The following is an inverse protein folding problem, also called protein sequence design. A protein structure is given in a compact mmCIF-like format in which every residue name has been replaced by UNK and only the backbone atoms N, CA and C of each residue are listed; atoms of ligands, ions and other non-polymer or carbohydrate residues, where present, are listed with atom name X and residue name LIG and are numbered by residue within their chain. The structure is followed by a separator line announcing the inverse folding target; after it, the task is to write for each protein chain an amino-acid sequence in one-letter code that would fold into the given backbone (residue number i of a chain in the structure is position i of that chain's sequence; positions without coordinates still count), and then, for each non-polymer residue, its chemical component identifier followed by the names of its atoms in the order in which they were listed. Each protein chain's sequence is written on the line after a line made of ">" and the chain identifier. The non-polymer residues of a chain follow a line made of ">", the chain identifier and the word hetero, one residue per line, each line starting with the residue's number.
data_IF_843004865046
#
_entry.id   IF_843004865046
#
_cell.length_a   1.000
_cell.length_b   1.000
_cell.length_c   1.000
_cell.angle_alpha   90.00
_cell.angle_beta   90.00
_cell.angle_gamma   90.00
#
_symmetry.space_group_name_H-M   'P 1'
#
loop_
_entity.id
_entity.type
_entity.pdbx_description
1 polymer ?
#
# COMPACT_ATOMS: atom_id res chain seq x y z
N UNK A 1 -36.13 -2.19 -13.95
CA UNK A 1 -36.01 -1.93 -15.02
C UNK A 1 -34.79 -2.66 -16.00
N UNK A 2 -35.26 -2.80 -16.96
CA UNK A 2 -34.51 -3.72 -17.96
C UNK A 2 -33.86 -2.82 -19.03
N UNK A 3 -32.25 -3.15 -18.76
CA UNK A 3 -30.93 -2.36 -20.12
C UNK A 3 -31.36 -2.13 -20.89
N UNK A 4 -31.74 -1.64 -22.13
CA UNK A 4 -31.80 -2.20 -23.44
C UNK A 4 -30.11 -1.46 -23.72
N UNK A 5 -29.35 -2.62 -24.26
CA UNK A 5 -27.93 -2.10 -25.11
C UNK A 5 -27.99 -1.49 -26.72
N UNK A 6 -28.41 -0.74 -26.76
CA UNK A 6 -28.42 -0.19 -28.34
C UNK A 6 -27.17 -0.25 -29.19
N UNK A 7 -27.00 -1.23 -29.87
CA UNK A 7 -25.26 -1.46 -30.58
C UNK A 7 -25.37 -0.47 -31.55
N UNK A 8 -24.74 0.50 -31.36
CA UNK A 8 -24.53 1.26 -33.09
C UNK A 8 -23.94 1.13 -33.92
N UNK A 9 -23.83 1.08 -35.22
CA UNK A 9 -23.53 0.77 -36.30
C UNK A 9 -22.65 2.02 -36.57
N UNK A 10 -21.46 2.41 -36.77
CA UNK A 10 -20.18 2.50 -37.64
C UNK A 10 -19.94 2.54 -39.61
N UNK A 11 -20.84 3.39 -40.36
CA UNK A 11 -20.25 2.76 -41.56
C UNK A 11 -19.12 3.86 -41.93
N UNK A 12 -18.16 3.69 -42.51
CA UNK A 12 -17.13 5.09 -43.22
C UNK A 12 -17.41 4.72 -45.18
N UNK A 13 -17.81 5.57 -45.71
CA UNK A 13 -17.79 5.93 -46.44
C UNK A 13 -16.51 6.68 -47.68
N UNK A 14 -16.55 7.46 -48.94
CA UNK A 14 -15.57 8.34 -49.33
C UNK A 14 -15.87 9.75 -48.71
N UNK A 15 -16.61 10.13 -47.66
CA UNK A 15 -16.92 11.34 -47.65
C UNK A 15 -16.80 11.68 -46.50
N UNK A 16 -17.03 10.51 -45.54
CA UNK A 16 -16.53 10.93 -43.80
C UNK A 16 -17.26 9.26 -43.14
N UNK A 17 -17.44 8.78 -41.70
CA UNK A 17 -18.02 8.06 -40.74
C UNK A 17 -19.68 8.85 -40.83
N UNK A 18 -20.54 7.91 -41.05
CA UNK A 18 -21.60 8.28 -40.81
C UNK A 18 -22.18 6.99 -39.31
N UNK A 19 -22.81 7.84 -39.01
CA UNK A 19 -23.65 6.89 -37.81
C UNK A 19 -24.93 6.92 -38.19
N UNK A 20 -25.21 5.31 -38.61
CA UNK A 20 -26.50 4.69 -39.05
C UNK A 20 -26.93 4.23 -37.72
N UNK A 21 -28.37 4.58 -37.23
CA UNK A 21 -29.05 4.79 -36.02
C UNK A 21 -30.00 3.79 -36.75
N UNK A 22 -30.56 1.90 -36.79
CA UNK A 22 -31.31 1.42 -37.30
C UNK A 22 -33.07 1.85 -37.54
N UNK A 23 -33.93 1.95 -38.86
CA UNK A 23 -34.91 2.19 -38.67
C UNK A 23 -35.77 1.22 -38.44
N UNK A 24 -36.90 1.91 -37.61
CA UNK A 24 -37.65 0.94 -37.03
C UNK A 24 -38.52 -0.33 -37.71
N UNK A 25 -38.53 -0.06 -39.29
CA UNK A 25 -38.71 -0.99 -39.88
C UNK A 25 -37.28 -2.53 -40.42
N UNK A 26 -36.21 -2.15 -39.63
CA UNK A 26 -35.49 -3.06 -40.09
C UNK A 26 -34.99 -3.86 -38.74
N UNK A 27 -35.82 -4.08 -37.53
CA UNK A 27 -36.10 -5.01 -36.35
C UNK A 27 -36.41 -6.42 -36.34
N UNK A 28 -37.31 -6.46 -37.42
CA UNK A 28 -37.76 -7.67 -37.81
C UNK A 28 -36.42 -8.92 -38.61
N UNK A 29 -35.50 -7.95 -39.20
CA UNK A 29 -33.99 -8.68 -39.87
C UNK A 29 -33.21 -9.28 -38.77
N UNK A 30 -33.21 -9.05 -37.58
CA UNK A 30 -32.29 -8.98 -36.84
C UNK A 30 -32.53 -10.10 -35.51
N UNK A 31 -33.66 -10.82 -35.35
CA UNK A 31 -33.55 -11.84 -34.70
C UNK A 31 -33.22 -13.04 -34.99
N UNK A 32 -33.23 -13.32 -35.75
CA UNK A 32 -32.46 -14.41 -36.25
C UNK A 32 -30.72 -14.59 -36.30
N UNK A 33 -29.78 -13.94 -35.28
CA UNK A 33 -29.01 -14.33 -35.15
C UNK A 33 -28.17 -15.22 -34.07
N UNK A 34 -28.25 -16.80 -34.27
CA UNK A 34 -27.85 -17.31 -33.33
C UNK A 34 -26.26 -17.77 -33.29
N UNK A 35 -25.87 -17.57 -32.32
CA UNK A 35 -24.47 -17.54 -32.29
C UNK A 35 -23.89 -19.27 -32.14
N UNK A 36 -23.25 -19.70 -33.54
CA UNK A 36 -22.28 -20.54 -33.83
C UNK A 36 -21.25 -21.03 -32.91
N UNK A 37 -21.64 -21.81 -32.03
CA UNK A 37 -20.13 -22.31 -31.38
C UNK A 37 -19.64 -23.36 -31.99
N UNK A 38 -18.51 -22.61 -32.69
CA UNK A 38 -17.62 -22.94 -33.41
C UNK A 38 -16.27 -24.29 -31.91
N UNK A 39 -16.99 -25.24 -32.00
CA UNK A 39 -15.86 -25.79 -31.25
C UNK A 39 -14.52 -26.19 -31.94
N UNK A 40 -13.42 -25.26 -31.76
CA UNK A 40 -12.14 -25.93 -32.27
C UNK A 40 -11.30 -26.96 -31.42
N UNK A 41 -11.17 -27.83 -32.68
CA UNK A 41 -10.50 -29.00 -31.94
C UNK A 41 -9.02 -28.62 -32.05
N UNK A 42 -8.38 -28.06 -30.76
CA UNK A 42 -7.40 -28.09 -30.54
C UNK A 42 -5.93 -29.47 -31.06
N UNK A 43 -5.66 -28.71 -32.66
CA UNK A 43 -4.35 -29.70 -33.29
C UNK A 43 -3.22 -29.74 -32.51
N UNK A 44 -2.79 -30.92 -31.78
CA UNK A 44 -1.28 -30.26 -30.92
C UNK A 44 -0.58 -30.48 -32.24
N UNK A 45 0.28 -29.33 -32.42
CA UNK A 45 1.36 -28.82 -32.92
C UNK A 45 2.76 -29.70 -32.14
N UNK A 46 3.24 -31.02 -32.73
CA UNK A 46 4.52 -31.33 -32.45
C UNK A 46 5.94 -30.61 -33.08
N UNK A 47 6.34 -29.58 -31.97
CA UNK A 47 7.53 -28.99 -32.25
C UNK A 47 8.82 -29.88 -31.79
N UNK A 48 9.04 -30.27 -33.60
CA UNK A 48 10.75 -30.68 -33.37
C UNK A 48 11.72 -29.75 -32.88
N UNK A 49 12.57 -29.60 -31.91
CA UNK A 49 13.14 -29.15 -31.44
C UNK A 49 14.50 -29.52 -32.23
N UNK A 50 15.06 -29.11 -32.56
CA UNK A 50 16.58 -29.14 -33.14
C UNK A 50 17.76 -28.33 -32.67
N UNK A 51 18.44 -29.01 -31.94
CA UNK A 51 19.21 -29.22 -31.34
C UNK A 51 20.75 -28.11 -31.89
N UNK A 52 20.93 -27.10 -31.49
CA UNK A 52 21.51 -26.28 -32.29
C UNK A 52 22.97 -26.01 -31.29
N UNK A 53 24.27 -26.77 -31.86
CA UNK A 53 25.65 -26.57 -30.92
C UNK A 53 26.03 -24.91 -30.48
N UNK A 54 26.51 -24.63 -29.34
CA UNK A 54 26.49 -23.86 -28.65
C UNK A 54 27.97 -22.60 -28.72
N UNK A 55 27.75 -21.44 -28.08
CA UNK A 55 28.86 -20.75 -27.73
C UNK A 55 28.63 -19.67 -26.90
N UNK A 56 29.10 -20.00 -25.86
CA UNK A 56 29.64 -19.47 -24.12
C UNK A 56 29.91 -18.10 -24.11
N UNK A 57 29.26 -17.34 -23.22
CA UNK A 57 30.16 -16.34 -22.33
C UNK A 57 29.07 -15.92 -21.09
N UNK A 58 29.54 -15.68 -19.96
CA UNK A 58 28.88 -15.11 -18.91
C UNK A 58 27.77 -15.33 -18.32
N UNK A 59 28.08 -15.84 -17.07
CA UNK A 59 27.25 -16.31 -16.02
C UNK A 59 26.40 -15.24 -15.43
N UNK A 60 25.29 -15.15 -14.75
CA UNK A 60 24.28 -14.91 -14.00
C UNK A 60 23.29 -15.84 -13.71
N UNK A 61 22.99 -15.88 -12.05
CA UNK A 61 21.71 -16.65 -11.63
C UNK A 61 21.02 -16.26 -11.80
N UNK A 62 19.91 -16.86 -13.04
CA UNK A 62 18.64 -16.74 -13.07
C UNK A 62 17.66 -17.55 -11.84
N UNK A 63 16.72 -17.02 -11.27
CA UNK A 63 16.00 -17.72 -10.30
C UNK A 63 14.86 -18.50 -11.25
N UNK A 64 14.99 -20.36 -10.58
CA UNK A 64 13.50 -20.72 -11.62
C UNK A 64 12.15 -20.58 -11.21
N UNK A 65 11.48 -19.93 -11.95
CA UNK A 65 10.15 -19.70 -12.18
C UNK A 65 9.59 -21.77 -11.65
N UNK A 66 8.36 -21.92 -10.50
CA UNK A 66 8.02 -23.00 -10.22
C UNK A 66 6.32 -22.74 -10.85
N UNK A 67 6.63 -23.55 -12.06
CA UNK A 67 5.08 -23.80 -12.22
C UNK A 67 4.29 -24.63 -11.03
N UNK A 68 3.51 -24.52 -10.41
CA UNK A 68 2.78 -25.29 -10.03
C UNK A 68 1.22 -25.73 -10.99
N UNK A 69 1.73 -27.27 -11.41
CA UNK A 69 -0.15 -28.33 -11.63
C UNK A 69 -0.54 -28.75 -10.39
N UNK A 70 -1.55 -28.73 -10.35
CA UNK A 70 -2.73 -29.45 -8.96
C UNK A 70 -2.61 -30.58 -9.24
N UNK A 71 -2.90 -31.61 -8.04
CA UNK A 71 -4.10 -32.48 -7.72
C UNK A 71 -3.57 -33.04 -6.25
N UNK A 72 -4.04 -33.84 -5.62
CA UNK A 72 -5.51 -33.24 -4.52
C UNK A 72 -4.88 -34.13 -3.28
N UNK A 73 -5.58 -33.51 -2.09
CA UNK A 73 -5.60 -33.46 -0.82
C UNK A 73 -5.35 -35.35 -0.84
N UNK A 74 -4.23 -35.48 0.61
CA UNK A 74 -4.64 -36.61 1.09
C UNK A 74 -3.71 -36.33 2.63
N UNK A 75 -4.98 -37.37 3.62
CA UNK A 75 -4.58 -36.85 4.93
C UNK A 75 -3.24 -36.76 5.77
N UNK A 76 -2.66 -35.89 6.54
CA UNK A 76 -1.38 -35.80 7.48
C UNK A 76 -2.18 -36.49 8.46
N UNK A 77 -2.03 -37.82 8.71
CA UNK A 77 -2.23 -38.15 10.15
C UNK A 77 -0.30 -38.54 10.41
N UNK A 78 0.07 -38.75 11.80
CA UNK A 78 1.64 -38.62 11.80
C UNK A 78 2.30 -37.53 11.91
N UNK A 79 3.64 -36.76 12.69
CA UNK A 79 4.06 -37.33 13.59
C UNK A 79 4.28 -35.95 14.43
N UNK A 80 3.15 -36.27 15.50
CA UNK A 80 4.14 -35.18 16.79
C UNK A 80 5.32 -35.90 17.31
N UNK A 81 6.52 -35.73 17.45
CA UNK A 81 7.65 -36.29 18.02
C UNK A 81 8.41 -35.31 17.82
N UNK A 82 8.90 -34.29 18.37
CA UNK A 82 9.83 -33.48 18.45
C UNK A 82 9.52 -32.12 19.45
N UNK A 83 9.13 -32.43 20.39
CA UNK A 83 8.97 -31.23 21.18
C UNK A 83 9.18 -31.67 22.67
N UNK A 84 9.80 -33.08 23.45
CA UNK A 84 10.29 -33.31 24.28
C UNK A 84 11.55 -33.57 24.56
N UNK A 85 12.41 -32.23 24.42
CA UNK A 85 14.31 -32.17 24.73
C UNK A 85 14.49 -30.83 25.25
N UNK A 86 13.52 -29.97 26.32
CA UNK A 86 13.93 -28.91 26.66
C UNK A 86 13.51 -28.75 28.18
N UNK A 87 13.24 -29.77 29.08
CA UNK A 87 12.47 -29.25 30.48
C UNK A 87 13.71 -30.71 31.11
N UNK A 88 14.64 -30.22 31.60
CA UNK A 88 15.46 -30.82 32.74
C UNK A 88 16.91 -30.12 32.70
N UNK A 89 17.03 -29.12 34.00
CA UNK A 89 17.89 -28.88 34.92
C UNK A 89 17.91 -27.80 35.55
N UNK A 90 17.17 -27.36 36.20
CA UNK A 90 17.02 -26.68 37.63
C UNK A 90 17.38 -27.24 38.54
N UNK A 91 18.14 -27.75 39.12
CA UNK A 91 18.39 -28.24 40.68
C UNK A 91 17.87 -27.08 41.73
N UNK A 92 16.65 -27.43 42.19
CA UNK A 92 16.37 -26.94 43.51
C UNK A 92 17.22 -26.83 44.74
N UNK A 93 17.57 -25.41 45.07
CA UNK A 93 18.65 -25.22 46.40
C UNK A 93 17.63 -25.70 47.64
N UNK A 94 18.10 -26.63 48.27
CA UNK A 94 17.25 -26.70 49.77
C UNK A 94 17.39 -25.93 50.39
N UNK A 95 15.80 -25.96 51.19
CA UNK A 95 15.43 -24.73 52.51
C UNK A 95 16.54 -25.64 53.75
N UNK A 96 16.99 -24.86 53.82
CA UNK A 96 17.82 -25.02 55.67
C UNK A 96 17.37 -23.77 56.20
N UNK A 97 16.77 -23.54 56.97
CA UNK A 97 16.97 -22.52 58.45
C UNK A 97 17.83 -23.16 59.34
N UNK A 98 18.70 -22.49 60.20
CA UNK A 98 18.43 -21.95 61.17
C UNK A 98 19.13 -20.49 60.84
N UNK A 99 19.03 -19.65 62.50
CA UNK A 99 19.93 -18.64 62.96
C UNK A 99 19.78 -17.22 63.26
N UNK A 100 18.90 -16.79 63.98
CA UNK A 100 18.50 -15.73 64.24
C UNK A 100 19.91 -15.28 64.82
N UNK A 101 20.59 -14.20 63.86
CA UNK A 101 21.71 -13.26 64.74
C UNK A 101 21.31 -11.85 64.66
N UNK A 102 21.18 -11.36 65.32
CA UNK A 102 21.05 -9.41 65.15
C UNK A 102 22.24 -8.62 65.36
N UNK A 103 22.74 -8.00 63.91
CA UNK A 103 23.56 -7.22 63.37
C UNK A 103 23.36 -6.12 63.75
N UNK A 104 23.81 -5.27 64.63
CA UNK A 104 23.33 -3.72 64.43
C UNK A 104 23.67 -2.95 62.97
N UNK A 105 22.77 -2.71 62.03
CA UNK A 105 22.98 -1.81 61.10
C UNK A 105 23.12 -0.55 61.69
N UNK A 106 24.37 0.72 61.37
CA UNK A 106 24.46 2.04 61.99
C UNK A 106 23.86 2.25 60.66
N UNK A 107 22.64 3.42 61.38
CA UNK A 107 21.96 4.24 60.54
C UNK A 107 22.85 5.44 60.11
N UNK A 108 23.05 5.21 58.68
CA UNK A 108 24.25 6.60 58.15
C UNK A 108 23.02 7.69 57.65
N UNK A 109 22.40 8.65 58.45
CA UNK A 109 22.25 9.94 58.03
C UNK A 109 22.12 10.06 57.08
N UNK A 110 21.32 9.67 56.10
CA UNK A 110 20.84 10.30 54.53
C UNK A 110 20.62 12.27 54.75
N UNK A 111 21.89 12.49 54.59
CA UNK A 111 21.98 14.13 54.01
C UNK A 111 21.31 14.08 52.97
N UNK A 112 19.74 15.17 53.27
CA UNK A 112 19.06 15.37 52.68
C UNK A 112 19.37 16.14 51.65
N UNK A 113 19.23 15.73 50.35
CA UNK A 113 19.48 16.65 49.19
C UNK A 113 18.96 17.25 48.75
N UNK A 114 18.98 17.93 49.10
CA UNK A 114 17.57 19.09 48.23
C UNK A 114 17.06 19.03 46.44
N UNK A 115 16.65 17.74 46.48
CA UNK A 115 16.29 17.68 45.05
C UNK A 115 15.22 18.41 44.75
N UNK A 116 15.08 19.52 44.26
CA UNK A 116 14.80 20.21 43.28
C UNK A 116 15.33 19.95 41.95
N UNK A 117 14.59 19.67 41.25
CA UNK A 117 14.60 19.62 40.09
C UNK A 117 15.24 20.84 39.30
N UNK A 118 16.02 20.90 38.39
CA UNK A 118 16.37 22.11 38.04
C UNK A 118 15.26 22.82 36.86
N UNK A 119 14.47 23.93 37.31
CA UNK A 119 13.86 24.63 36.78
C UNK A 119 13.29 24.65 34.71
N UNK A 120 15.02 24.55 34.44
CA UNK A 120 15.45 25.12 33.12
C UNK A 120 14.80 23.94 32.45
N UNK A 121 14.93 22.70 32.84
CA UNK A 121 14.57 21.14 31.84
C UNK A 121 12.79 21.29 31.98
N UNK A 122 11.91 21.71 32.63
CA UNK A 122 9.94 21.67 32.74
C UNK A 122 10.27 22.51 31.53
N UNK A 123 10.38 23.55 31.06
CA UNK A 123 10.25 24.59 30.55
C UNK A 123 10.05 24.40 28.83
N UNK A 124 10.98 23.51 28.45
CA UNK A 124 11.60 23.22 27.15
C UNK A 124 10.78 21.94 26.95
N UNK A 125 10.07 20.73 28.05
CA UNK A 125 9.56 19.64 27.63
C UNK A 125 8.56 20.38 27.25
N UNK A 126 7.47 21.77 28.25
CA UNK A 126 6.55 21.82 27.98
C UNK A 126 5.77 22.58 26.73
N UNK A 127 6.82 23.41 25.71
CA UNK A 127 7.45 24.19 24.91
C UNK A 127 6.88 23.61 23.62
N UNK A 128 7.57 21.99 23.63
CA UNK A 128 7.73 21.26 22.78
C UNK A 128 6.23 19.76 22.76
N UNK A 129 5.68 19.96 24.10
CA UNK A 129 4.64 19.26 23.63
C UNK A 129 3.55 20.49 23.31
N UNK A 130 3.58 21.57 23.83
CA UNK A 130 2.62 22.32 23.29
C UNK A 130 3.02 22.28 21.57
N UNK A 131 3.93 23.03 21.30
CA UNK A 131 4.45 22.65 19.42
C UNK A 131 3.69 21.65 18.80
N UNK A 132 4.12 20.54 19.59
CA UNK A 132 3.73 19.65 19.11
C UNK A 132 1.59 19.60 18.61
N UNK A 133 0.93 19.85 19.97
CA UNK A 133 -0.21 19.99 19.78
C UNK A 133 -0.90 21.30 18.66
N UNK A 134 -0.14 22.12 18.56
CA UNK A 134 -0.11 23.02 17.60
C UNK A 134 -0.08 22.28 16.53
N UNK A 135 0.95 21.67 16.14
CA UNK A 135 1.09 21.13 14.30
C UNK A 135 -0.30 19.95 14.47
N UNK A 136 -0.64 18.72 15.52
CA UNK A 136 -1.55 18.45 15.45
C UNK A 136 -3.00 19.25 15.24
N UNK A 137 -3.17 20.44 15.75
CA UNK A 137 -4.46 21.09 15.09
C UNK A 137 -4.23 21.46 13.67
N UNK A 138 -2.88 21.75 13.36
CA UNK A 138 -3.59 22.44 11.82
C UNK A 138 -3.57 21.33 10.85
N UNK A 139 -3.01 20.35 11.32
CA UNK A 139 -3.12 18.90 10.58
C UNK A 139 -4.53 18.85 10.52
N UNK A 140 -5.02 18.10 11.42
CA UNK A 140 -6.60 18.45 11.72
C UNK A 140 -7.48 19.11 10.90
N UNK A 141 -7.11 20.56 11.14
CA UNK A 141 -8.32 21.52 10.32
C UNK A 141 -7.62 21.60 8.74
N UNK A 142 -6.29 20.92 8.44
CA UNK A 142 -5.90 21.20 7.20
C UNK A 142 -7.00 19.96 6.55
N UNK A 143 -6.74 18.73 6.75
CA UNK A 143 -7.77 17.47 6.54
C UNK A 143 -9.40 17.67 6.63
N UNK A 144 -9.87 18.47 7.07
CA UNK A 144 -11.36 18.93 7.71
C UNK A 144 -11.50 19.55 6.27
N UNK A 145 -10.88 21.13 5.47
CA UNK A 145 -11.13 21.49 4.57
C UNK A 145 -10.67 21.28 3.51
N UNK A 146 -9.99 20.05 3.22
CA UNK A 146 -10.01 19.13 2.35
C UNK A 146 -10.64 17.56 2.15
N UNK A 147 -11.92 18.12 3.33
CA UNK A 147 -13.52 16.90 3.23
C UNK A 147 -12.40 15.55 3.70
N UNK A 148 -11.15 14.88 3.82
CA UNK A 148 -11.00 14.22 4.26
C UNK A 148 -11.60 13.36 5.34
N UNK A 149 -11.23 12.00 4.55
CA UNK A 149 -12.35 10.98 5.80
C UNK A 149 -11.84 9.67 6.12
N UNK A 150 -10.77 9.44 5.41
CA UNK A 150 -9.73 8.32 5.35
C UNK A 150 -7.87 8.78 5.02
N UNK A 151 -7.50 8.42 6.01
CA UNK A 151 -5.78 8.16 6.06
C UNK A 151 -5.00 7.11 6.05
N UNK A 152 -4.72 6.85 4.68
CA UNK A 152 -4.38 5.68 4.53
C UNK A 152 -2.65 6.02 4.59
N UNK A 153 -1.88 4.91 5.74
CA UNK A 153 -0.46 5.44 6.00
C UNK A 153 0.39 3.56 5.32
N UNK A 154 1.72 3.81 4.85
CA UNK A 154 2.13 2.96 4.61
C UNK A 154 3.14 2.40 6.04
N UNK A 155 3.50 1.29 5.58
CA UNK A 155 4.15 0.27 7.20
C UNK A 155 5.60 1.05 6.76
N UNK A 156 6.19 0.14 5.83
CA UNK A 156 7.76 -0.18 5.87
C UNK A 156 8.07 1.37 5.61
N UNK A 157 9.29 1.73 6.30
CA UNK A 157 9.88 3.28 6.30
C UNK A 157 8.60 4.60 6.39
N UNK A 158 7.52 4.05 6.54
CA UNK A 158 6.46 5.17 6.96
C UNK A 158 6.16 5.19 8.31
N UNK A 159 5.15 4.31 8.65
CA UNK A 159 4.84 4.15 9.83
C UNK A 159 6.15 3.40 10.89
N UNK A 160 6.96 2.69 10.33
CA UNK A 160 8.09 2.27 10.54
C UNK A 160 9.48 3.33 10.10
N UNK A 161 10.54 3.53 11.23
CA UNK A 161 11.67 3.72 10.68
C UNK A 161 12.85 3.01 9.84
N UNK A 162 12.21 1.87 10.02
CA UNK A 162 12.91 0.73 9.35
C UNK A 162 12.38 0.26 7.69
N UNK A 163 12.63 -0.91 6.89
CA UNK A 163 12.13 -1.55 5.97
C UNK A 163 12.10 -3.17 6.42
N UNK A 164 10.65 -3.76 6.65
CA UNK A 164 10.87 -5.10 7.08
C UNK A 164 11.29 -6.18 5.55
N UNK A 165 11.40 -5.63 4.93
CA UNK A 165 11.68 -6.16 3.03
C UNK A 165 10.25 -7.75 3.43
N UNK A 166 8.81 -7.52 3.88
CA UNK A 166 7.98 -8.23 3.72
C UNK A 166 8.11 -9.42 4.45
N UNK A 167 9.28 -9.74 4.95
CA UNK A 167 9.76 -11.08 5.73
C UNK A 167 10.36 -10.88 7.09
N UNK A 168 9.18 -9.96 8.28
CA UNK A 168 10.36 -9.62 9.47
C UNK A 168 10.06 -11.22 10.61
N UNK A 169 11.10 -11.80 10.85
CA UNK A 169 10.86 -13.00 11.42
C UNK A 169 11.04 -13.14 13.00
N UNK A 170 11.20 -11.72 13.43
CA UNK A 170 10.83 -11.22 15.02
C UNK A 170 9.95 -11.02 15.75
N UNK A 171 9.54 -10.88 16.96
CA UNK A 171 8.19 -10.72 17.43
C UNK A 171 7.89 -9.60 16.89
N UNK A 172 6.25 -9.18 17.07
CA UNK A 172 5.81 -7.78 17.10
C UNK A 172 6.17 -6.71 18.65
N UNK A 173 6.69 -6.98 19.24
CA UNK A 173 7.64 -6.29 20.45
C UNK A 173 8.59 -5.37 19.97
N UNK A 174 9.15 -6.49 19.60
CA UNK A 174 10.74 -5.73 18.84
C UNK A 174 10.74 -4.85 17.77
N UNK A 175 9.23 -5.05 17.22
CA UNK A 175 9.00 -3.16 16.35
C UNK A 175 8.55 -2.58 16.91
N UNK A 176 8.64 -2.38 17.96
CA UNK A 176 7.41 -1.53 18.88
C UNK A 176 8.78 0.31 18.71
N UNK A 177 10.11 -0.58 18.82
CA UNK A 177 10.88 1.04 18.94
C UNK A 177 10.83 1.60 17.81
N UNK A 178 10.87 0.63 16.75
CA UNK A 178 10.92 1.38 15.17
C UNK A 178 9.61 1.82 14.74
N UNK A 179 8.50 2.15 15.55
CA UNK A 179 7.53 3.15 15.39
C UNK A 179 7.93 4.27 15.75
N UNK A 180 7.75 5.27 14.56
CA UNK A 180 8.06 6.15 14.14
C UNK A 180 7.12 7.46 15.44
N UNK A 181 7.55 7.98 16.37
CA UNK A 181 7.37 9.27 17.48
C UNK A 181 6.03 9.85 17.17
N UNK A 182 6.14 10.70 16.16
CA UNK A 182 4.82 11.47 15.38
C UNK A 182 3.68 10.47 15.38
N UNK A 183 3.26 9.43 14.88
CA UNK A 183 2.34 8.66 14.71
C UNK A 183 1.74 7.76 15.98
N UNK A 184 2.99 7.40 16.91
CA UNK A 184 2.13 6.97 18.24
C UNK A 184 1.03 8.69 18.74
N UNK A 185 1.68 9.24 18.43
CA UNK A 185 1.19 11.07 19.32
C UNK A 185 -0.36 11.33 18.80
N UNK A 186 -0.47 11.29 16.50
CA UNK A 186 -0.82 11.40 15.09
C UNK A 186 -2.42 10.57 15.79
N UNK A 187 -2.17 9.51 15.46
CA UNK A 187 -3.11 8.28 15.31
C UNK A 187 -3.96 8.47 16.55
N UNK A 188 -3.94 8.70 17.49
CA UNK A 188 -5.40 8.65 18.48
C UNK A 188 -5.70 9.89 18.22
N UNK A 189 -5.03 10.76 18.30
CA UNK A 189 -6.16 12.18 17.92
C UNK A 189 -6.64 11.93 16.33
N UNK A 190 -6.07 11.62 15.12
CA UNK A 190 -7.02 11.17 14.21
C UNK A 190 -8.55 10.34 14.42
N UNK A 191 -8.15 9.43 15.53
CA UNK A 191 -9.46 8.51 15.49
C UNK A 191 -10.05 9.60 16.48
N UNK A 192 -9.63 10.08 17.90
CA UNK A 192 -11.02 10.94 18.47
C UNK A 192 -11.76 12.16 17.63
N UNK A 193 -10.89 12.25 16.55
CA UNK A 193 -11.61 13.39 15.50
C UNK A 193 -12.60 13.20 14.57
N UNK A 194 -12.78 11.52 14.11
CA UNK A 194 -13.31 10.63 13.50
C UNK A 194 -12.75 10.76 11.81
N UNK A 195 -11.66 10.93 12.00
CA UNK A 195 -10.90 10.55 11.01
C UNK A 195 -10.69 8.89 10.78
N UNK A 196 -10.98 8.24 9.80
CA UNK A 196 -10.56 6.76 9.43
C UNK A 196 -9.17 6.69 9.39
N UNK A 197 -8.64 5.47 9.82
CA UNK A 197 -7.48 5.15 9.74
C UNK A 197 -6.91 3.79 8.89
N UNK A 198 -6.37 3.70 7.72
CA UNK A 198 -5.67 2.53 7.49
C UNK A 198 -3.82 2.55 7.14
N UNK A 199 -3.76 1.04 7.46
CA UNK A 199 -2.62 0.73 7.02
C UNK A 199 -2.63 -0.02 5.04
N UNK A 200 -1.42 0.60 4.69
CA UNK A 200 -2.00 0.26 3.14
C UNK A 200 -0.20 -0.06 2.76
N UNK A 201 0.08 -1.23 3.04
CA UNK A 201 1.15 -1.70 2.83
C UNK A 201 1.38 -3.33 1.73
N UNK A 202 2.59 -3.55 0.78
CA UNK A 202 2.78 -4.59 0.41
C UNK A 202 3.28 -5.81 1.40
N UNK A 203 3.65 -5.80 2.20
CA UNK A 203 3.96 -6.48 3.24
C UNK A 203 3.00 -7.53 3.17
N UNK A 204 3.09 -8.95 3.47
CA UNK A 204 1.80 -9.87 3.41
C UNK A 204 1.68 -10.07 5.04
N UNK A 205 2.12 -9.85 5.99
CA UNK A 205 2.27 -10.03 7.44
C UNK A 205 1.05 -9.57 8.21
N UNK A 206 -0.01 -9.28 7.84
CA UNK A 206 -1.25 -8.64 8.41
C UNK A 206 -1.52 -9.15 9.55
N UNK A 207 -0.59 -10.18 10.11
CA UNK A 207 -1.28 -10.65 11.68
C UNK A 207 -0.22 -9.76 12.39
N UNK A 208 1.12 -9.72 11.80
CA UNK A 208 1.96 -9.29 12.79
C UNK A 208 1.47 -7.56 12.73
N UNK A 209 1.28 -7.18 11.73
CA UNK A 209 0.97 -6.05 11.57
C UNK A 209 0.20 -5.27 12.58
N UNK A 210 -1.33 -6.28 12.52
CA UNK A 210 -2.37 -6.62 13.98
C UNK A 210 -1.77 -6.09 15.39
N UNK A 211 -1.47 -7.34 15.59
CA UNK A 211 -0.31 -7.55 16.97
C UNK A 211 0.65 -6.06 17.34
N UNK A 212 1.21 -5.95 16.53
CA UNK A 212 2.23 -4.71 16.54
C UNK A 212 1.07 -3.13 17.00
N UNK A 213 0.23 -2.86 16.30
CA UNK A 213 -1.11 -1.87 16.21
C UNK A 213 -1.51 -1.95 17.53
N UNK A 214 -2.12 -3.34 17.95
CA UNK A 214 -2.35 -3.21 19.35
C UNK A 214 -1.64 -3.29 20.39
N UNK A 215 -0.07 -3.83 20.45
CA UNK A 215 1.11 -3.16 21.31
C UNK A 215 0.90 -1.80 21.65
N UNK A 216 0.82 -0.72 20.40
CA UNK A 216 1.28 0.61 20.41
C UNK A 216 -0.08 1.66 20.77
N UNK A 217 -1.03 1.09 19.89
CA UNK A 217 -1.90 2.10 20.30
C UNK A 217 -3.12 1.38 21.15
N UNK A 218 -3.02 -0.19 21.71
CA UNK A 218 -4.02 -0.57 22.28
C UNK A 218 -5.41 -1.17 21.39
N UNK A 219 -5.94 -2.16 22.23
CA UNK A 219 -7.18 -2.89 21.46
C UNK A 219 -8.08 -2.36 20.85
N UNK A 220 -8.55 -0.65 21.43
CA UNK A 220 -9.85 -0.25 20.60
C UNK A 220 -9.34 0.53 19.53
N UNK A 221 -8.12 1.03 19.57
CA UNK A 221 -7.65 2.78 18.27
C UNK A 221 -7.36 1.26 17.15
N UNK A 222 -6.44 -0.18 17.95
CA UNK A 222 -6.12 -1.00 16.98
C UNK A 222 -7.16 -1.69 16.12
N UNK A 223 -8.26 -2.28 16.59
CA UNK A 223 -9.35 -2.58 16.14
C UNK A 223 -10.15 -1.70 14.97
N UNK A 224 -10.23 -0.67 15.12
CA UNK A 224 -10.64 0.90 14.35
C UNK A 224 -9.75 1.06 13.26
N UNK A 225 -9.06 0.81 13.33
CA UNK A 225 -7.20 0.70 11.88
C UNK A 225 -7.79 -0.17 10.88
N UNK A 226 -8.18 0.03 9.60
CA UNK A 226 -8.07 -1.34 8.55
C UNK A 226 -6.73 -1.96 8.05
N UNK A 227 -6.51 -2.75 8.56
CA UNK A 227 -5.06 -3.21 7.64
C UNK A 227 -5.12 -4.04 6.52
N UNK A 228 -4.98 -3.20 5.36
CA UNK A 228 -4.97 -3.93 4.09
C UNK A 228 -3.47 -4.43 3.64
N UNK A 229 -2.82 -5.58 3.80
CA UNK A 229 -1.51 -5.83 3.36
C UNK A 229 -1.69 -6.88 2.41
N UNK A 230 -0.51 -7.23 1.78
CA UNK A 230 -0.62 -8.18 0.88
C UNK A 230 -0.91 -9.21 0.98
N UNK A 231 -2.23 -9.76 1.34
CA UNK A 231 -2.55 -11.16 1.22
C UNK A 231 -3.92 -11.85 0.81
N UNK A 232 -4.34 -12.71 0.91
CA UNK A 232 -6.10 -13.08 0.48
C UNK A 232 -6.86 -13.10 1.46
N UNK A 233 -6.97 -12.23 2.82
CA UNK A 233 -7.35 -12.05 3.41
C UNK A 233 -8.73 -10.73 3.24
N UNK A 234 -8.35 -10.28 2.09
CA UNK A 234 -9.67 -9.54 2.13
C UNK A 234 -9.69 -9.06 0.64
N UNK A 235 -10.84 -8.29 0.01
CA UNK A 235 -10.98 -8.03 -1.44
C UNK A 235 -11.01 -7.04 -2.00
N UNK A 236 -11.75 -6.43 -3.08
CA UNK A 236 -11.69 -4.83 -3.34
C UNK A 236 -13.07 -5.16 -4.53
N UNK A 237 -14.26 -4.81 -4.41
CA UNK A 237 -14.97 -4.98 -5.51
C UNK A 237 -14.81 -3.61 -6.40
N UNK A 238 -15.55 -3.66 -7.45
CA UNK A 238 -15.51 -3.02 -8.96
C UNK A 238 -15.95 -1.48 -8.15
N UNK A 239 -15.39 -0.70 -8.90
CA UNK A 239 -16.04 1.26 -8.36
C UNK A 239 -16.05 1.71 -9.41
N UNK A 240 -17.53 2.32 -10.09
CA UNK A 240 -17.63 3.02 -11.29
C UNK A 240 -16.53 4.16 -11.86
N UNK A 241 -16.08 4.16 -12.49
CA UNK A 241 -15.10 5.27 -12.93
C UNK A 241 -13.70 5.04 -12.92
N UNK A 242 -13.30 3.51 -11.62
CA UNK A 242 -12.23 2.87 -11.93
C UNK A 242 -11.68 1.74 -12.80
N UNK A 243 -10.72 1.81 -13.24
CA UNK A 243 -10.13 0.51 -14.32
C UNK A 243 -10.08 -0.14 -13.73
N UNK A 244 -10.71 -1.28 -13.79
CA UNK A 244 -10.66 -2.69 -12.60
C UNK A 244 -9.13 -3.22 -12.91
N UNK A 245 -8.53 -3.23 -14.06
CA UNK A 245 -6.86 -3.24 -14.45
C UNK A 245 -6.06 -3.19 -13.27
N UNK A 246 -6.43 -2.13 -12.85
CA UNK A 246 -5.55 -1.09 -11.91
C UNK A 246 -6.13 -1.85 -10.07
N UNK A 247 -7.74 -1.37 -9.98
CA UNK A 247 -7.81 -1.68 -8.77
C UNK A 247 -7.39 -3.60 -8.30
N UNK A 248 -7.35 -4.52 -9.25
CA UNK A 248 -7.24 -5.87 -9.06
C UNK A 248 -6.10 -5.93 -8.80
N UNK A 249 -5.15 -5.07 -9.84
CA UNK A 249 -3.82 -5.04 -9.56
C UNK A 249 -2.73 -5.33 -7.80
N UNK A 250 -2.11 -6.23 -7.17
CA UNK A 250 -1.44 -6.35 -5.97
C UNK A 250 -0.48 -5.67 -5.83
N UNK A 251 0.07 -4.73 -7.36
CA UNK A 251 1.07 -4.42 -7.11
C UNK A 251 1.24 -2.62 -7.38
N UNK A 252 -0.79 -2.35 -7.11
CA UNK A 252 -0.71 -0.74 -7.25
C UNK A 252 -1.47 -0.91 -5.70
N UNK A 253 -1.21 0.47 -5.34
CA UNK A 253 -2.30 1.16 -3.98
C UNK A 253 -3.41 0.97 -4.42
N UNK A 254 -4.05 1.78 -5.47
CA UNK A 254 -5.24 2.35 -5.56
C UNK A 254 -6.00 0.94 -4.56
N UNK A 255 -6.41 -0.45 -5.33
CA UNK A 255 -7.06 -1.38 -4.87
C UNK A 255 -6.60 -1.51 -3.27
N UNK A 256 -5.65 -1.09 -2.62
CA UNK A 256 -5.50 -1.19 -1.02
C UNK A 256 -6.07 -0.18 -0.55
N UNK A 257 -6.09 0.92 -1.20
CA UNK A 257 -6.97 2.30 -0.69
C UNK A 257 -8.63 2.25 -0.52
N UNK A 258 -8.97 1.78 -2.07
CA UNK A 258 -10.37 1.87 -1.95
C UNK A 258 -11.00 0.60 -1.15
N UNK A 259 -10.48 -0.83 -1.24
CA UNK A 259 -10.77 -1.84 -0.21
C UNK A 259 -10.51 -1.44 1.37
N UNK A 260 -10.19 -0.26 1.32
CA UNK A 260 -10.21 -0.13 3.20
C UNK A 260 -10.86 0.70 2.93
N UNK A 261 -11.55 1.73 2.01
CA UNK A 261 -12.68 2.46 2.19
C UNK A 261 -13.87 1.26 2.52
N UNK A 262 -14.03 0.59 1.50
CA UNK A 262 -15.05 -0.44 1.37
C UNK A 262 -15.66 -1.15 2.50
N UNK A 263 -13.91 -1.21 3.82
CA UNK A 263 -14.84 -1.89 5.01
C UNK A 263 -14.93 -1.12 5.71
N UNK A 264 -15.36 0.17 6.03
CA UNK A 264 -15.64 1.46 7.06
C UNK A 264 -16.96 1.08 6.59
N UNK A 265 -17.84 1.62 7.94
CA UNK A 265 -19.46 1.62 7.52
C UNK A 265 -20.01 2.74 6.50
N UNK A 266 -18.97 3.68 6.41
CA UNK A 266 -19.56 4.91 5.97
C UNK A 266 -18.78 4.57 4.43
N UNK A 267 -19.86 4.24 3.30
CA UNK A 267 -19.14 3.91 1.93
C UNK A 267 -19.27 5.10 1.13
N UNK A 268 -19.41 6.10 1.40
CA UNK A 268 -19.34 7.37 0.86
C UNK A 268 -17.94 7.78 0.93
N UNK A 269 -16.48 7.23 1.33
CA UNK A 269 -15.27 7.50 1.15
C UNK A 269 -14.99 7.31 -0.23
N UNK A 270 -14.87 7.91 -1.07
CA UNK A 270 -14.11 7.97 -2.22
C UNK A 270 -12.69 8.35 -2.32
N UNK A 271 -11.54 7.95 -3.54
CA UNK A 271 -10.09 8.36 -3.66
C UNK A 271 -10.05 9.94 -3.08
N UNK A 272 -11.19 11.05 -3.57
CA UNK A 272 -11.09 12.19 -2.95
C UNK A 272 -11.00 12.21 -2.12
N UNK A 273 -11.89 12.04 -1.12
CA UNK A 273 -11.59 12.20 0.66
C UNK A 273 -10.68 11.22 1.13
N UNK A 274 -9.45 10.63 -0.31
CA UNK A 274 -8.66 9.58 0.91
C UNK A 274 -7.36 10.65 0.72
N UNK A 275 -6.61 10.37 1.67
CA UNK A 275 -4.60 11.23 2.20
C UNK A 275 -4.23 9.17 1.75
N UNK A 276 -3.12 9.69 1.06
CA UNK A 276 -1.83 8.25 1.28
C UNK A 276 -0.62 9.06 1.77
N UNK A 277 0.31 8.91 2.52
CA UNK A 277 1.18 8.84 3.22
C UNK A 277 1.75 7.48 2.92
N UNK A 278 3.30 7.89 2.00
CA UNK A 278 4.00 6.97 1.58
C UNK A 278 5.50 7.71 1.40
N UNK A 279 6.16 6.41 1.33
CA UNK A 279 8.23 7.05 1.17
C UNK A 279 8.55 6.55 -0.14
N UNK A 280 7.90 5.75 -1.22
CA UNK A 280 7.76 5.64 -2.40
C UNK A 280 7.06 6.85 -3.26
N UNK A 281 7.57 7.38 -3.83
CA UNK A 281 7.02 8.26 -4.77
C UNK A 281 6.36 7.79 -6.47
N UNK A 282 6.83 6.67 -6.56
CA UNK A 282 6.12 5.96 -7.76
C UNK A 282 4.48 5.58 -7.25
N UNK A 283 4.55 4.97 -5.59
CA UNK A 283 3.24 4.28 -5.15
C UNK A 283 2.35 5.82 -5.49
N UNK A 284 2.76 7.33 -4.66
CA UNK A 284 2.11 8.33 -4.73
C UNK A 284 1.51 8.75 -5.99
N UNK A 285 2.85 8.62 -7.04
CA UNK A 285 2.30 9.36 -8.47
C UNK A 285 1.28 8.25 -9.06
N UNK A 286 1.14 7.20 -8.87
CA UNK A 286 0.14 6.18 -9.16
C UNK A 286 -0.95 6.23 -9.02
N UNK A 287 -1.28 6.60 -7.68
CA UNK A 287 -2.48 6.90 -7.09
C UNK A 287 -3.03 7.96 -7.05
N UNK A 288 -2.64 9.25 -7.38
CA UNK A 288 -2.48 10.85 -7.80
C UNK A 288 -3.95 10.93 -8.77
N UNK A 289 -2.87 9.86 -9.71
CA UNK A 289 -3.91 9.95 -11.21
C UNK A 289 -5.64 9.67 -10.84
N UNK A 290 -5.77 9.30 -9.90
CA UNK A 290 -7.12 8.47 -9.20
C UNK A 290 -7.73 9.79 -8.39
N UNK A 291 -7.20 10.86 -8.42
CA UNK A 291 -7.60 11.96 -7.28
C UNK A 291 -7.75 11.79 -5.91
N UNK A 292 -7.05 10.85 -5.64
CA UNK A 292 -6.02 10.57 -3.96
C UNK A 292 -5.39 11.17 -3.62
N UNK A 293 -5.13 12.55 -2.33
CA UNK A 293 -4.37 13.55 -2.13
C UNK A 293 -3.03 12.57 -1.72
N UNK A 294 -2.04 12.95 -1.71
CA UNK A 294 -0.66 12.19 -1.68
C UNK A 294 0.19 12.80 -0.87
N UNK A 295 1.16 12.51 0.23
CA UNK A 295 1.83 13.06 0.85
C UNK A 295 3.44 12.10 0.88
N UNK A 296 4.20 12.66 0.13
CA UNK A 296 5.87 12.13 0.18
C UNK A 296 6.22 12.03 1.59
N UNK A 297 6.51 10.87 2.52
CA UNK A 297 6.86 10.86 3.76
C UNK A 297 8.45 10.87 3.73
N UNK A 298 9.57 11.18 4.34
CA UNK A 298 11.03 11.23 4.52
C UNK A 298 11.29 10.48 5.51
N UNK A 299 12.48 9.74 5.73
CA UNK A 299 12.70 9.28 7.04
C UNK A 299 12.91 10.50 8.29
N UNK A 300 13.36 11.50 7.73
CA UNK A 300 13.29 13.02 8.90
C UNK A 300 12.31 13.64 8.76
N UNK A 301 10.99 13.10 8.52
CA UNK A 301 10.19 14.06 8.63
C UNK A 301 9.25 14.39 10.15
N UNK A 302 9.27 15.52 11.07
CA UNK A 302 8.61 15.83 11.78
C UNK A 302 7.20 16.16 11.60
N UNK A 303 6.60 15.87 12.62
CA UNK A 303 5.01 16.32 12.49
C UNK A 303 5.10 18.02 11.88
N UNK A 304 5.82 18.66 11.86
CA UNK A 304 5.44 19.87 11.38
C UNK A 304 5.73 20.03 9.92
N UNK A 305 7.12 19.29 9.95
CA UNK A 305 6.97 18.82 7.87
C UNK A 305 5.58 18.35 7.65
N UNK A 306 5.05 17.13 8.22
CA UNK A 306 3.69 16.51 8.07
C UNK A 306 2.62 17.79 7.78
N UNK A 307 2.25 18.96 8.80
CA UNK A 307 0.93 19.56 8.46
C UNK A 307 1.21 20.49 7.61
N UNK A 308 2.95 20.95 7.18
CA UNK A 308 3.13 21.51 5.71
C UNK A 308 3.01 20.85 4.56
N UNK A 309 3.60 19.57 4.52
CA UNK A 309 3.11 19.01 3.39
C UNK A 309 1.55 18.60 2.66
N UNK A 310 0.93 18.85 4.10
CA UNK A 310 -0.88 18.07 4.12
C UNK A 310 -1.45 19.61 3.39
N UNK A 311 -0.84 20.77 3.30
CA UNK A 311 -1.33 22.09 3.16
C UNK A 311 -1.54 21.63 0.99
N UNK A 312 -2.69 21.67 0.71
CA UNK A 312 -3.04 21.72 -0.78
C UNK A 312 -2.25 22.88 -1.18
N UNK A 313 -1.16 22.34 -1.96
CA UNK A 313 -0.07 22.90 -3.09
C UNK A 313 -1.55 23.82 -4.38
N UNK A 314 -1.60 25.27 -3.64
CA UNK A 314 -2.14 26.27 -4.36
C UNK A 314 -1.79 26.00 -6.27
N UNK A 315 -2.12 25.02 -7.23
CA UNK A 315 -1.22 24.71 -8.29
C UNK A 315 -0.85 26.55 -8.85
N UNK A 316 -0.31 26.86 -8.43
CA UNK A 316 0.17 28.12 -9.23
C UNK A 316 0.04 27.73 -10.74
N UNK A 317 -0.84 28.30 -11.39
CA UNK A 317 -1.46 27.91 -13.18
C UNK A 317 -0.40 28.85 -13.53
N UNK A 318 0.64 29.78 -12.76
CA UNK A 318 1.70 30.38 -13.48
C UNK A 318 2.82 29.61 -14.16
N UNK A 319 2.75 28.52 -13.86
CA UNK A 319 3.42 27.61 -15.08
C UNK A 319 3.16 26.52 -15.82
N UNK A 320 1.63 27.17 -16.30
CA UNK A 320 1.03 26.66 -17.32
C UNK A 320 2.14 26.72 -18.03
N UNK A 321 3.37 25.76 -18.87
CA UNK A 321 4.03 25.81 -19.94
C UNK A 321 3.05 25.94 -21.20
N UNK A 322 3.41 27.19 -21.72
CA UNK A 322 2.50 27.79 -23.29
C UNK A 322 2.44 26.38 -23.85
N UNK A 323 0.81 26.29 -24.09
CA UNK A 323 0.52 24.73 -24.53
C UNK A 323 0.69 25.53 -26.06
N UNK A 324 2.40 25.06 -26.38
CA UNK A 324 2.68 24.94 -27.69
C UNK A 324 1.32 24.33 -28.54
N UNK A 325 0.99 24.95 -29.13
CA UNK A 325 0.26 25.36 -30.23
C UNK A 325 0.08 23.73 -31.42
N UNK A 326 0.04 22.67 -30.97
CA UNK A 326 0.77 21.61 -31.42
C UNK A 326 0.18 22.41 -32.52
N UNK A 327 0.56 22.53 -33.83
CA UNK A 327 0.10 23.04 -35.75
C UNK A 327 -0.29 21.57 -35.70
N UNK A 328 -1.32 21.27 -36.25
CA UNK A 328 -1.82 19.70 -36.85
C UNK A 328 -0.34 19.30 -37.81
N UNK A 329 -0.44 18.19 -37.53
CA UNK A 329 0.68 17.02 -37.87
C UNK A 329 0.87 16.77 -39.59
N UNK A 330 0.18 17.23 -40.11
CA UNK A 330 0.01 17.91 -41.58
C UNK A 330 1.02 18.37 -42.29
N UNK A 331 1.41 19.36 -41.64
CA UNK A 331 2.29 20.27 -42.28
C UNK A 331 4.11 19.63 -42.23
N UNK A 332 4.18 18.58 -41.88
CA UNK A 332 5.58 18.07 -41.98
C UNK A 332 5.22 17.17 -43.11
N UNK A 333 5.27 18.00 -44.58
CA UNK A 333 5.76 17.55 -45.89
C UNK A 333 6.98 18.04 -46.33
N UNK A 334 8.15 16.88 -45.89
CA UNK A 334 9.42 17.90 -46.87
C UNK A 334 10.87 17.33 -45.69
N UNK A 335 10.91 16.71 -44.57
CA UNK A 335 12.17 15.82 -44.34
C UNK A 335 12.64 15.04 -45.06
N UNK A 336 13.85 15.07 -45.68
CA UNK A 336 14.84 14.32 -46.45
C UNK A 336 14.98 12.75 -45.13
N UNK A 337 14.31 12.08 -46.13
CA UNK A 337 14.35 10.55 -45.62
C UNK A 337 15.61 10.34 -45.35
N UNK A 338 16.92 10.09 -44.79
CA UNK A 338 18.04 10.02 -44.46
C UNK A 338 18.10 8.72 -45.31
N UNK A 339 19.36 8.56 -45.88
CA UNK A 339 19.30 6.75 -46.58
C UNK A 339 19.73 5.93 -45.40
N UNK A 340 18.90 4.95 -45.85
CA UNK A 340 19.36 3.88 -44.52
C UNK A 340 20.68 3.19 -44.98
N UNK A 341 21.93 3.20 -44.21
CA UNK A 341 23.03 2.86 -44.45
C UNK A 341 22.63 1.29 -44.98
N UNK A 342 23.13 0.43 -46.10
CA UNK A 342 23.43 -0.80 -46.30
C UNK A 342 24.60 -1.46 -45.47
N UNK A 343 23.71 -2.32 -44.18
CA UNK A 343 24.45 -3.38 -43.42
C UNK A 343 25.34 -4.44 -44.45
N UNK A 344 26.42 -4.16 -44.45
CA UNK A 344 27.44 -5.67 -45.21
C UNK A 344 27.30 -6.74 -44.09
N UNK A 345 26.48 -7.79 -44.03
CA UNK A 345 27.19 -8.58 -43.65
C UNK A 345 28.34 -9.71 -44.44
N UNK A 346 29.25 -9.64 -43.40
CA UNK A 346 30.51 -10.29 -44.03
C UNK A 346 30.29 -11.54 -43.20
N UNK A 347 30.31 -12.54 -44.08
CA UNK A 347 30.25 -13.82 -44.20
C UNK A 347 31.24 -14.83 -42.97
#
# INVERSE_FOLDING_TARGET
>A
MASVVVQTLLTRDAVGVKLCVPSTKDRKALEHITPVRKLQKNKKLVVKQTKIAGFGFGSAPRFKDLNEKTTPIALCKRSAALFNAWKRKRSSPGISTPGTSTKKVKLIANKQIDSTPPKIKRDIVQTTLDAFSDHTKRILHTLDAMQCRLMCIDFDKTLLDIHTNGSWSATADELVPHIRPLFTSLVPRLHEHGIHLAIATFSPQQKLINELLHLVFGASIAKAIVVRANCTTWSVEAVDGLPEHILFNRKHKLGYLVSSAQALPNKEITPLNTVLIDDDSNNLHAVSEFGVHTVWFEHDDSIASLATKLIPQTKNDSHATPVKKVLPRSERMGRPIKPKKKRTLEY
#
